data_IF_743032685106
#
_entry.id   IF_743032685106
#
_cell.length_a   1.000
_cell.length_b   1.000
_cell.length_c   1.000
_cell.angle_alpha   90.00
_cell.angle_beta   90.00
_cell.angle_gamma   90.00
#
_symmetry.space_group_name_H-M   'P 1'
#
loop_
_entity.id
_entity.type
_entity.pdbx_description
1 polymer ?
#
# COMPACT_ATOMS: atom_id res chain seq x y z
N UNK A 1 47.09 -16.36 77.72
CA UNK A 1 45.84 -15.42 77.84
C UNK A 1 45.86 -14.73 76.17
N UNK A 2 44.82 -15.22 75.09
CA UNK A 2 43.86 -14.59 74.75
C UNK A 2 44.07 -13.68 74.48
N UNK A 3 44.17 -13.51 72.79
CA UNK A 3 43.06 -13.77 72.26
C UNK A 3 43.25 -13.62 70.62
N UNK A 4 42.18 -14.77 69.59
CA UNK A 4 42.26 -15.27 68.27
C UNK A 4 41.52 -14.00 67.48
N UNK A 5 41.40 -14.69 66.14
CA UNK A 5 40.34 -13.88 65.20
C UNK A 5 40.97 -12.49 64.38
N UNK A 6 40.54 -11.98 63.20
CA UNK A 6 39.97 -12.82 62.23
C UNK A 6 41.25 -13.04 60.49
N UNK A 7 41.39 -13.43 59.92
CA UNK A 7 40.62 -13.60 58.67
C UNK A 7 39.46 -12.46 58.09
N UNK A 8 39.64 -12.05 56.41
CA UNK A 8 39.86 -12.80 55.60
C UNK A 8 39.50 -11.69 54.43
N UNK A 9 39.44 -11.98 53.27
CA UNK A 9 38.59 -11.46 52.40
C UNK A 9 39.31 -10.28 51.69
N UNK A 10 40.17 -9.58 50.96
CA UNK A 10 40.13 -8.77 50.29
C UNK A 10 39.03 -9.07 48.77
N UNK A 11 37.87 -8.38 48.62
CA UNK A 11 37.04 -8.78 47.31
C UNK A 11 37.39 -7.89 46.15
N UNK A 12 38.13 -7.97 45.60
CA UNK A 12 37.69 -7.19 43.86
C UNK A 12 36.12 -7.04 43.24
N UNK A 13 35.07 -5.56 44.46
CA UNK A 13 34.29 -5.44 43.10
C UNK A 13 34.78 -4.94 41.87
N UNK A 14 35.43 -4.99 40.88
CA UNK A 14 35.59 -4.33 39.51
C UNK A 14 35.24 -4.94 38.69
N UNK A 15 33.61 -5.42 38.44
CA UNK A 15 33.41 -5.43 37.49
C UNK A 15 31.92 -5.71 37.47
N UNK A 16 31.50 -4.58 37.89
CA UNK A 16 29.63 -4.02 38.38
C UNK A 16 29.73 -3.38 36.45
N UNK A 17 28.95 -4.34 35.24
CA UNK A 17 28.77 -4.24 33.89
C UNK A 17 27.67 -2.92 34.66
N UNK A 18 28.23 -1.97 33.42
CA UNK A 18 26.90 -0.70 33.81
C UNK A 18 25.36 -1.23 33.49
N UNK A 19 24.44 -0.59 33.86
CA UNK A 19 22.78 -1.64 34.09
C UNK A 19 22.95 -1.08 32.12
N UNK A 20 22.92 -2.46 31.79
CA UNK A 20 22.71 -2.15 29.72
C UNK A 20 20.89 -1.90 29.68
N UNK A 21 20.82 -0.67 28.78
CA UNK A 21 19.67 -0.47 28.76
C UNK A 21 18.42 -1.65 28.39
N UNK A 22 17.82 -1.70 29.13
CA UNK A 22 16.34 -2.37 29.12
C UNK A 22 16.04 -2.72 27.96
N UNK A 23 16.35 -3.38 26.81
CA UNK A 23 16.12 -3.95 25.52
C UNK A 23 14.91 -3.91 25.57
N UNK A 24 14.00 -3.79 25.10
CA UNK A 24 12.48 -4.02 25.03
C UNK A 24 12.22 -5.67 24.93
N UNK A 25 12.08 -6.48 25.63
CA UNK A 25 11.99 -8.08 25.53
C UNK A 25 10.18 -7.84 24.81
N UNK A 26 10.32 -9.17 23.95
CA UNK A 26 9.14 -9.45 23.50
C UNK A 26 8.83 -10.67 23.65
N UNK A 27 7.80 -11.10 24.13
CA UNK A 27 7.58 -12.94 24.42
C UNK A 27 6.22 -13.06 23.67
N UNK A 28 5.96 -14.35 23.82
CA UNK A 28 4.82 -15.15 22.56
C UNK A 28 4.22 -16.11 23.66
N UNK A 29 2.91 -16.44 23.88
CA UNK A 29 2.40 -17.39 24.07
C UNK A 29 1.17 -17.56 22.78
N UNK A 30 0.76 -18.75 22.54
CA UNK A 30 0.36 -18.74 21.25
C UNK A 30 0.07 -20.31 21.08
N UNK A 31 -0.33 -20.35 20.03
CA UNK A 31 -0.87 -21.97 19.15
C UNK A 31 0.49 -22.13 18.29
N UNK A 32 0.13 -23.26 17.67
CA UNK A 32 1.46 -23.36 16.43
C UNK A 32 1.37 -22.84 15.51
N UNK A 33 0.26 -21.97 15.13
CA UNK A 33 0.91 -20.81 13.74
C UNK A 33 1.59 -19.63 14.18
N UNK A 34 0.64 -19.49 15.43
CA UNK A 34 1.11 -18.28 16.05
C UNK A 34 2.47 -17.99 16.31
N UNK A 35 3.54 -19.49 17.05
CA UNK A 35 4.95 -19.63 17.22
C UNK A 35 5.67 -20.17 15.90
N UNK A 36 4.92 -20.45 15.07
CA UNK A 36 5.54 -20.28 13.74
C UNK A 36 5.64 -19.40 13.40
N UNK A 37 4.84 -18.33 13.22
CA UNK A 37 5.54 -16.92 12.68
C UNK A 37 6.25 -16.18 13.78
N UNK A 38 6.29 -15.94 14.66
CA UNK A 38 6.86 -15.65 15.67
C UNK A 38 8.64 -16.04 15.57
N UNK A 39 8.70 -17.51 15.39
CA UNK A 39 9.84 -18.05 14.96
C UNK A 39 10.36 -17.59 13.91
N UNK A 40 9.41 -17.63 12.63
CA UNK A 40 10.01 -17.02 11.63
C UNK A 40 10.40 -15.60 11.39
N UNK A 41 9.70 -15.12 11.90
CA UNK A 41 9.67 -13.52 12.20
C UNK A 41 11.09 -12.71 13.28
N UNK A 42 11.92 -14.15 13.32
CA UNK A 42 13.35 -14.09 14.49
C UNK A 42 13.46 -13.39 15.73
N UNK A 43 11.93 -13.09 16.53
CA UNK A 43 11.62 -12.83 17.44
C UNK A 43 11.49 -13.83 18.67
N UNK A 44 11.69 -14.92 17.78
CA UNK A 44 12.25 -16.02 19.03
C UNK A 44 13.59 -16.35 19.77
N UNK A 45 13.96 -15.94 20.07
CA UNK A 45 15.60 -16.41 21.25
C UNK A 45 15.44 -17.31 22.37
N UNK A 46 16.28 -18.09 22.03
CA UNK A 46 16.42 -18.85 22.94
C UNK A 46 17.17 -18.37 24.10
N UNK A 47 16.59 -18.10 25.60
CA UNK A 47 17.87 -17.53 26.65
C UNK A 47 18.17 -18.68 27.95
N UNK A 48 18.73 -17.72 29.18
CA UNK A 48 19.74 -18.84 29.72
C UNK A 48 18.27 -19.34 30.77
N UNK A 49 16.85 -18.58 30.80
CA UNK A 49 15.99 -18.87 31.52
C UNK A 49 14.94 -19.36 30.29
N UNK A 50 15.44 -19.67 29.39
CA UNK A 50 14.38 -20.51 28.70
C UNK A 50 13.87 -19.87 27.16
N UNK A 51 12.96 -20.29 26.49
CA UNK A 51 12.62 -19.50 25.70
C UNK A 51 11.64 -18.30 25.88
N UNK A 52 11.70 -17.42 24.99
CA UNK A 52 10.93 -16.14 25.41
C UNK A 52 9.67 -16.63 24.33
N UNK A 53 9.10 -17.42 24.25
CA UNK A 53 7.91 -18.14 23.55
C UNK A 53 7.32 -19.35 23.93
N UNK A 54 6.29 -19.93 23.93
CA UNK A 54 5.72 -20.92 24.42
C UNK A 54 4.35 -20.98 23.41
N UNK A 55 4.53 -22.55 23.19
CA UNK A 55 3.09 -23.43 22.08
C UNK A 55 2.60 -24.19 23.30
N UNK A 56 1.23 -23.65 23.28
CA UNK A 56 0.28 -23.74 23.68
C UNK A 56 -0.64 -24.59 22.98
N UNK A 57 -0.49 -26.52 23.31
CA UNK A 57 -1.16 -27.59 22.61
C UNK A 57 -2.56 -27.44 22.79
N UNK A 58 -3.16 -28.13 21.62
CA UNK A 58 -5.13 -28.11 21.95
C UNK A 58 -5.22 -28.66 22.59
N UNK A 59 -5.86 -28.22 23.80
CA UNK A 59 -6.81 -28.76 25.00
C UNK A 59 -5.63 -28.85 26.02
N UNK A 60 -4.77 -28.42 26.13
CA UNK A 60 -3.50 -27.79 27.28
C UNK A 60 -4.64 -27.81 27.94
N UNK A 61 -4.31 -27.98 29.48
CA UNK A 61 -4.90 -27.82 31.17
C UNK A 61 -4.98 -25.94 31.69
N UNK A 62 -5.74 -25.90 31.86
CA UNK A 62 -5.89 -24.07 32.21
C UNK A 62 -4.65 -23.86 32.75
N UNK A 63 -4.16 -24.78 33.91
CA UNK A 63 -3.16 -24.32 34.43
C UNK A 63 -2.12 -24.26 34.47
N UNK A 64 -1.77 -25.25 33.22
CA UNK A 64 -0.29 -25.65 32.48
C UNK A 64 -0.23 -24.01 31.55
N UNK A 65 -1.49 -23.77 31.08
CA UNK A 65 -1.08 -22.27 30.59
C UNK A 65 -0.91 -21.10 31.23
N UNK A 66 -1.62 -20.90 32.27
CA UNK A 66 -1.69 -20.16 33.30
C UNK A 66 -0.38 -20.00 33.93
N UNK A 67 0.70 -21.26 34.19
CA UNK A 67 1.87 -21.20 34.56
C UNK A 67 2.84 -20.73 33.41
N UNK A 68 2.89 -20.99 32.42
CA UNK A 68 3.47 -20.68 30.78
C UNK A 68 3.32 -19.16 30.99
N UNK A 69 1.93 -18.76 30.71
CA UNK A 69 1.55 -17.51 30.77
C UNK A 69 2.77 -16.33 32.53
N UNK A 70 3.02 -17.11 33.13
CA UNK A 70 3.37 -16.20 34.66
C UNK A 70 4.81 -16.38 33.97
N UNK A 71 5.58 -17.28 33.98
CA UNK A 71 7.18 -17.40 33.41
C UNK A 71 7.19 -16.53 32.46
N UNK A 72 6.27 -15.93 31.32
CA UNK A 72 6.67 -14.80 30.35
C UNK A 72 6.59 -13.41 31.44
N UNK A 73 5.98 -13.41 31.83
CA UNK A 73 5.42 -12.34 32.54
C UNK A 73 6.38 -11.83 33.35
N UNK A 74 7.26 -12.78 33.89
CA UNK A 74 7.99 -12.86 35.15
C UNK A 74 9.18 -12.66 34.37
N UNK A 75 9.40 -12.11 33.19
CA UNK A 75 10.55 -11.88 32.11
C UNK A 75 10.08 -10.19 31.77
N UNK A 76 9.40 -9.49 32.19
CA UNK A 76 9.34 -8.00 31.70
C UNK A 76 9.05 -8.22 30.09
N UNK A 77 8.83 -7.08 29.92
CA UNK A 77 8.20 -6.39 28.53
C UNK A 77 7.26 -6.69 28.07
N UNK A 78 6.64 -6.85 26.82
CA UNK A 78 5.49 -7.17 25.81
C UNK A 78 5.68 -8.74 26.08
N UNK A 79 4.46 -8.95 26.28
CA UNK A 79 3.90 -10.59 26.25
C UNK A 79 2.42 -10.65 25.17
N UNK A 80 2.95 -11.05 23.83
CA UNK A 80 1.72 -11.25 22.93
C UNK A 80 1.19 -12.61 23.45
N UNK A 81 -0.08 -12.44 23.54
CA UNK A 81 -1.21 -14.04 23.76
C UNK A 81 -2.48 -14.20 22.60
N UNK A 82 -1.89 -15.35 21.85
CA UNK A 82 -3.35 -15.80 20.81
C UNK A 82 -4.88 -15.83 22.32
N UNK A 83 -5.17 -15.30 20.83
CA UNK A 83 -6.81 -15.06 21.64
C UNK A 83 -7.39 -16.60 22.27
N UNK A 84 -7.31 -17.27 21.58
CA UNK A 84 -7.75 -18.95 21.57
C UNK A 84 -7.25 -19.18 23.01
N UNK A 85 -5.67 -19.07 23.32
CA UNK A 85 -4.89 -19.06 24.10
C UNK A 85 -5.34 -18.14 25.81
N UNK A 86 -5.49 -16.91 25.67
CA UNK A 86 -5.94 -15.85 26.72
C UNK A 86 -8.03 -16.59 27.05
N UNK A 87 -8.11 -17.06 25.86
CA UNK A 87 -9.57 -17.49 26.58
C UNK A 87 -9.55 -18.58 27.53
N UNK A 88 -8.21 -19.43 27.54
CA UNK A 88 -8.14 -20.39 28.64
C UNK A 88 -7.25 -19.91 29.64
N UNK A 89 -6.49 -19.16 29.87
CA UNK A 89 -5.83 -18.20 30.68
C UNK A 89 -6.40 -17.05 31.73
N UNK A 90 -7.73 -16.65 30.76
CA UNK A 90 -8.57 -15.32 31.15
C UNK A 90 -8.24 -14.35 32.04
N UNK A 91 -8.24 -15.00 33.70
CA UNK A 91 -8.63 -14.44 34.47
C UNK A 91 -6.85 -14.24 34.90
N UNK A 92 -5.69 -14.74 34.75
CA UNK A 92 -4.79 -14.54 34.84
C UNK A 92 -4.54 -12.75 33.86
N UNK A 93 -4.76 -12.86 32.28
CA UNK A 93 -4.10 -12.50 31.56
C UNK A 93 -4.89 -10.93 32.27
N UNK A 94 -6.12 -11.12 32.46
CA UNK A 94 -7.13 -9.75 33.24
C UNK A 94 -6.42 -9.09 34.98
N UNK A 95 -5.64 -9.88 35.35
CA UNK A 95 -5.10 -10.02 36.04
C UNK A 95 -3.78 -9.17 36.02
N UNK A 96 -2.96 -9.34 35.00
CA UNK A 96 -1.76 -8.21 34.49
C UNK A 96 -2.15 -7.41 33.82
N UNK A 97 -3.26 -7.35 33.25
CA UNK A 97 -3.51 -5.80 32.44
C UNK A 97 -3.86 -5.32 33.95
N UNK A 98 -4.51 -5.48 34.39
CA UNK A 98 -5.25 -4.40 35.96
C UNK A 98 -3.86 -3.97 36.73
N UNK A 99 -2.72 -5.18 36.54
CA UNK A 99 -1.39 -4.52 37.21
C UNK A 99 -0.61 -3.29 36.49
N UNK A 100 -0.71 -3.78 35.39
CA UNK A 100 0.13 -3.10 34.63
C UNK A 100 -0.52 -1.47 34.26
N UNK A 101 -2.19 -1.85 34.75
CA UNK A 101 -2.48 0.05 34.60
C UNK A 101 -2.09 0.68 35.64
N UNK A 102 -1.86 0.26 37.45
CA UNK A 102 -1.49 0.60 38.45
C UNK A 102 -0.04 1.13 37.80
N UNK A 103 -0.26 2.46 38.41
CA UNK A 103 1.46 3.35 37.93
C UNK A 103 2.84 2.58 38.14
N UNK A 104 2.81 1.75 39.19
CA UNK A 104 3.81 0.88 40.18
C UNK A 104 4.23 -0.14 39.16
N UNK A 105 3.79 -0.81 38.05
CA UNK A 105 3.81 -1.76 37.76
C UNK A 105 4.41 -1.60 35.97
N UNK A 106 4.89 -0.55 35.34
CA UNK A 106 4.96 -0.76 34.40
C UNK A 106 6.26 -1.51 33.60
N UNK A 107 6.59 -2.69 34.13
CA UNK A 107 7.28 -3.34 33.58
C UNK A 107 6.72 -4.48 32.31
N UNK A 108 5.43 -5.05 32.55
CA UNK A 108 5.15 -5.84 31.77
C UNK A 108 3.73 -5.02 30.88
N UNK A 109 3.70 -5.26 29.42
CA UNK A 109 2.17 -5.17 29.25
C UNK A 109 1.74 -6.29 28.11
N UNK A 110 1.01 -6.70 27.72
CA UNK A 110 -0.37 -8.16 27.79
C UNK A 110 -0.93 -7.56 26.56
N UNK A 111 -0.62 -8.52 25.35
CA UNK A 111 -1.09 -8.08 24.32
C UNK A 111 -2.25 -9.06 23.50
N UNK A 112 -3.18 -9.11 23.13
CA UNK A 112 -3.89 -10.13 22.70
C UNK A 112 -4.02 -9.86 21.42
N UNK A 113 -3.81 -11.48 20.31
CA UNK A 113 -3.65 -11.37 19.07
C UNK A 113 -4.57 -12.69 17.95
N UNK A 114 -5.05 -11.77 17.74
CA UNK A 114 -6.67 -12.74 16.60
C UNK A 114 -6.13 -14.02 16.17
N UNK A 115 -6.81 -15.30 16.58
CA UNK A 115 -6.32 -16.61 16.25
C UNK A 115 -6.10 -16.78 14.71
N UNK A 116 -5.33 -17.85 14.44
CA UNK A 116 -5.91 -17.95 12.95
C UNK A 116 -7.26 -18.65 11.98
N UNK A 117 -7.73 -18.92 12.98
CA UNK A 117 -8.78 -19.61 12.88
C UNK A 117 -10.11 -18.59 12.85
N UNK A 118 -10.04 -17.76 13.43
CA UNK A 118 -10.99 -16.06 13.49
C UNK A 118 -11.13 -15.38 12.32
N UNK A 119 -10.69 -16.41 11.39
CA UNK A 119 -11.00 -15.49 9.82
C UNK A 119 -12.49 -15.26 9.88
N UNK A 120 -12.61 -13.93 9.09
CA UNK A 120 -14.43 -13.41 9.47
C UNK A 120 -15.33 -14.48 8.44
N UNK A 121 -15.64 -15.16 8.67
CA UNK A 121 -16.93 -15.93 8.13
C UNK A 121 -17.92 -14.91 6.91
N UNK A 122 -17.25 -14.24 6.18
CA UNK A 122 -17.70 -13.90 4.99
C UNK A 122 -18.12 -15.03 4.19
N UNK A 123 -19.33 -15.29 4.66
CA UNK A 123 -19.90 -16.56 3.09
C UNK A 123 -20.19 -15.72 1.69
N UNK A 124 -18.76 -16.30 0.94
CA UNK A 124 -18.86 -16.22 -0.66
C UNK A 124 -20.45 -17.18 -0.94
N UNK A 125 -21.49 -16.53 -0.75
CA UNK A 125 -22.87 -17.12 -1.52
C UNK A 125 -23.37 -15.60 -2.08
N UNK A 126 -23.02 -15.22 -3.44
CA UNK A 126 -24.06 -14.95 -4.11
C UNK A 126 -23.10 -13.91 -5.18
N UNK A 127 -23.55 -14.42 -6.39
CA UNK A 127 -23.55 -13.52 -7.13
C UNK A 127 -24.10 -15.05 -8.77
N UNK A 128 -25.22 -15.14 -9.37
CA UNK A 128 -25.62 -15.93 -10.53
C UNK A 128 -25.51 -14.53 -11.47
N UNK A 129 -25.20 -14.81 -12.65
CA UNK A 129 -25.19 -13.67 -13.77
C UNK A 129 -26.35 -13.22 -13.91
N UNK A 130 -26.91 -12.07 -13.82
CA UNK A 130 -28.20 -11.12 -13.99
C UNK A 130 -28.11 -10.26 -15.16
N UNK A 131 -28.42 -10.74 -16.41
CA UNK A 131 -28.98 -9.67 -17.63
C UNK A 131 -29.86 -8.90 -16.81
N UNK A 132 -29.25 -7.83 -17.60
CA UNK A 132 -30.45 -6.27 -17.85
C UNK A 132 -30.49 -5.79 -16.38
N UNK A 133 -29.79 -4.57 -16.26
CA UNK A 133 -29.91 -3.74 -15.62
C UNK A 133 -29.86 -2.27 -16.65
N UNK A 134 -31.14 -2.07 -17.19
CA UNK A 134 -31.62 -0.64 -17.34
C UNK A 134 -32.93 -0.35 -17.14
N UNK A 135 -33.34 -0.38 -16.27
CA UNK A 135 -34.71 -0.53 -15.67
C UNK A 135 -35.49 0.48 -14.30
N UNK A 136 -34.29 1.51 -13.26
CA UNK A 136 -34.63 1.36 -12.33
C UNK A 136 -34.93 2.89 -11.80
N UNK A 137 -34.56 3.76 -12.70
CA UNK A 137 -34.29 4.87 -12.61
C UNK A 137 -35.03 6.55 -12.81
N UNK A 138 -36.46 5.88 -12.67
CA UNK A 138 -37.68 6.98 -13.24
C UNK A 138 -38.38 6.91 -11.86
N UNK A 139 -38.37 6.80 -10.37
CA UNK A 139 -39.18 6.77 -9.41
C UNK A 139 -38.88 7.47 -8.29
N UNK A 140 -37.47 8.70 -7.96
CA UNK A 140 -37.08 9.03 -7.18
C UNK A 140 -36.93 10.42 -7.12
N UNK A 141 -38.35 11.01 -7.06
CA UNK A 141 -38.66 12.64 -7.50
C UNK A 141 -40.00 12.72 -6.71
N UNK A 142 -39.96 12.37 -5.37
CA UNK A 142 -41.40 12.88 -5.05
C UNK A 142 -41.26 12.64 -2.94
N UNK A 143 -40.75 13.04 -2.47
CA UNK A 143 -41.20 13.15 -1.12
C UNK A 143 -40.01 14.55 -0.45
N UNK A 144 -40.89 15.48 -0.42
CA UNK A 144 -40.59 16.78 0.56
C UNK A 144 -40.74 16.41 1.99
N UNK A 145 -39.69 16.33 2.73
CA UNK A 145 -40.33 16.39 4.53
C UNK A 145 -39.23 17.12 5.14
N UNK A 146 -39.64 18.36 5.90
CA UNK A 146 -39.24 19.38 6.94
C UNK A 146 -38.68 18.60 8.39
N UNK A 147 -37.74 18.49 8.72
CA UNK A 147 -37.02 18.39 9.93
C UNK A 147 -35.57 18.56 10.26
N UNK A 148 -35.55 18.98 11.03
CA UNK A 148 -34.19 19.66 11.39
C UNK A 148 -33.01 18.70 11.65
N UNK A 149 -31.78 18.59 11.48
CA UNK A 149 -30.37 17.83 10.77
C UNK A 149 -30.28 16.90 12.15
N UNK A 150 -30.96 15.62 12.48
CA UNK A 150 -30.15 14.74 13.21
C UNK A 150 -28.64 14.41 12.77
N UNK A 151 -27.87 14.50 13.61
CA UNK A 151 -26.25 13.80 13.17
C UNK A 151 -26.69 12.12 12.37
N UNK A 152 -26.53 12.61 10.93
CA UNK A 152 -26.22 11.35 9.95
C UNK A 152 -25.74 10.71 10.87
N UNK A 153 -25.69 9.26 11.08
CA UNK A 153 -24.73 8.33 11.66
C UNK A 153 -23.82 8.11 10.02
N UNK A 154 -22.79 8.44 10.12
CA UNK A 154 -22.06 8.32 8.75
C UNK A 154 -22.45 6.10 8.13
N UNK A 155 -22.69 6.32 7.08
CA UNK A 155 -23.24 4.78 6.82
C UNK A 155 -21.95 3.93 7.23
N UNK A 156 -22.63 2.56 8.01
CA UNK A 156 -20.80 1.67 7.89
C UNK A 156 -20.12 1.61 7.13
N UNK A 157 -20.09 1.69 5.76
CA UNK A 157 -19.49 1.34 4.53
C UNK A 157 -18.17 2.70 4.81
N UNK A 158 -18.57 3.79 5.08
CA UNK A 158 -17.84 5.01 5.03
C UNK A 158 -16.69 4.85 6.41
N UNK A 159 -17.33 4.19 7.14
CA UNK A 159 -16.13 3.82 8.47
C UNK A 159 -14.93 2.52 8.09
N UNK A 160 -15.62 1.69 7.29
CA UNK A 160 -14.83 0.81 6.72
C UNK A 160 -14.15 1.08 5.84
N UNK A 161 -14.06 1.91 4.97
CA UNK A 161 -13.46 2.63 3.93
C UNK A 161 -12.84 3.78 4.09
N UNK A 162 -12.63 4.36 5.74
CA UNK A 162 -11.85 5.05 6.42
C UNK A 162 -10.88 3.94 7.35
N UNK A 163 -10.98 2.97 7.59
CA UNK A 163 -10.27 2.09 8.27
C UNK A 163 -9.50 1.48 7.28
N UNK A 164 -9.95 1.35 5.95
CA UNK A 164 -9.02 0.53 4.76
C UNK A 164 -7.98 1.47 4.69
N UNK A 165 -8.48 2.73 4.28
CA UNK A 165 -7.56 3.65 4.20
C UNK A 165 -6.40 3.86 5.11
N UNK A 166 -6.77 4.19 6.01
CA UNK A 166 -6.05 4.29 7.25
C UNK A 166 -4.76 2.77 7.30
N UNK A 167 -5.30 1.41 7.47
CA UNK A 167 -4.83 0.01 6.78
C UNK A 167 -3.64 0.49 6.17
N UNK A 168 -3.60 0.50 4.96
CA UNK A 168 -3.20 1.15 3.75
C UNK A 168 -2.35 2.12 3.43
N UNK A 169 -2.04 3.07 4.25
CA UNK A 169 -1.56 4.28 4.89
C UNK A 169 -0.60 3.88 5.80
N UNK A 170 -0.75 2.89 6.10
CA UNK A 170 0.17 2.31 7.61
C UNK A 170 1.45 1.54 6.98
N UNK A 171 0.93 0.81 6.14
CA UNK A 171 1.63 -0.59 5.47
C UNK A 171 2.28 0.08 4.63
N UNK A 172 1.92 1.26 3.54
CA UNK A 172 3.21 1.74 2.64
C UNK A 172 4.06 2.67 3.31
N UNK A 173 3.60 3.21 4.34
CA UNK A 173 4.30 4.12 5.48
C UNK A 173 5.58 3.05 5.87
N UNK A 174 5.07 1.62 6.19
CA UNK A 174 5.54 0.78 6.73
C UNK A 174 6.93 0.36 5.99
N UNK A 175 6.47 0.04 4.38
CA UNK A 175 7.24 -0.12 3.39
C UNK A 175 8.71 0.73 3.43
N UNK A 176 8.03 2.11 3.14
CA UNK A 176 9.09 3.15 3.16
C UNK A 176 9.95 3.35 4.07
N UNK A 177 9.75 3.15 5.33
CA UNK A 177 10.22 3.45 6.45
C UNK A 177 11.24 2.21 6.78
N UNK A 178 11.09 1.13 6.05
CA UNK A 178 12.22 -0.23 5.88
C UNK A 178 13.17 0.42 4.98
N UNK A 179 12.74 0.55 3.47
CA UNK A 179 13.77 1.55 2.82
C UNK A 179 14.38 2.20 3.10
N UNK A 180 14.07 3.42 3.73
CA UNK A 180 14.78 4.90 4.33
C UNK A 180 15.96 4.14 5.28
N UNK A 181 16.53 3.16 5.67
CA UNK A 181 17.46 2.37 6.80
C UNK A 181 18.24 1.69 5.90
N UNK A 182 17.66 1.09 4.46
CA UNK A 182 18.98 0.77 3.96
C UNK A 182 19.53 1.90 2.99
N UNK A 183 19.09 2.92 2.71
CA UNK A 183 19.71 3.66 2.00
C UNK A 183 20.48 4.92 2.84
N UNK A 184 20.69 4.54 3.77
CA UNK A 184 21.66 5.26 4.85
C UNK A 184 23.08 4.52 4.28
N UNK A 185 23.76 4.85 3.48
CA UNK A 185 24.83 4.38 3.59
C UNK A 185 26.13 4.14 4.19
N UNK A 186 25.79 4.09 5.67
CA UNK A 186 26.32 3.57 6.47
C UNK A 186 26.62 2.35 6.39
N UNK A 187 27.73 1.36 6.50
CA UNK A 187 27.83 0.28 6.26
C UNK A 187 26.96 -0.46 7.06
N UNK A 188 26.18 -1.00 7.14
CA UNK A 188 24.65 -2.35 7.76
C UNK A 188 25.68 -2.87 8.42
N UNK A 189 25.72 -2.47 9.87
CA UNK A 189 26.48 -3.94 10.26
C UNK A 189 26.48 -4.98 10.12
N UNK A 190 27.49 -6.25 10.12
CA UNK A 190 27.35 -7.49 9.26
C UNK A 190 26.33 -8.53 9.60
N UNK A 191 25.48 -8.14 10.23
CA UNK A 191 24.35 -9.44 10.80
C UNK A 191 23.23 -9.75 9.68
N UNK A 192 23.98 -10.99 8.83
CA UNK A 192 22.83 -11.17 8.24
C UNK A 192 21.35 -11.64 8.62
N UNK A 193 21.35 -11.61 10.35
CA UNK A 193 19.78 -11.60 10.80
C UNK A 193 19.53 -10.21 10.79
N UNK A 194 19.43 -9.61 10.96
CA UNK A 194 18.49 -7.94 10.57
C UNK A 194 18.17 -8.13 9.26
N UNK A 195 18.67 -8.02 8.65
CA UNK A 195 18.50 -7.89 6.89
C UNK A 195 17.10 -9.01 6.68
N UNK A 196 17.62 -10.41 7.19
CA UNK A 196 16.56 -11.14 7.11
C UNK A 196 15.03 -11.19 7.65
N UNK A 197 15.54 -10.35 9.59
CA UNK A 197 14.03 -9.56 9.36
C UNK A 197 13.71 -9.01 8.62
N UNK A 198 14.41 -7.95 8.04
CA UNK A 198 13.43 -6.88 7.48
C UNK A 198 12.73 -7.30 6.43
N UNK A 199 13.08 -8.16 5.44
CA UNK A 199 12.86 -9.10 4.11
C UNK A 199 11.91 -9.61 4.62
N UNK A 200 11.25 -10.18 5.44
CA UNK A 200 9.88 -10.65 6.37
C UNK A 200 8.83 -9.92 6.38
N UNK A 201 9.11 -9.09 7.20
CA UNK A 201 8.84 -7.54 7.55
C UNK A 201 8.05 -7.04 6.37
N UNK A 202 9.19 -6.69 5.45
CA UNK A 202 8.40 -6.33 4.20
C UNK A 202 7.67 -7.28 3.19
N UNK A 203 7.84 -9.00 3.24
CA UNK A 203 7.32 -9.90 3.01
C UNK A 203 5.62 -9.54 3.29
N UNK A 204 5.66 -9.46 4.83
CA UNK A 204 4.44 -9.77 5.69
C UNK A 204 3.85 -8.43 5.13
N UNK A 205 4.34 -7.56 5.34
CA UNK A 205 3.07 -5.85 4.87
C UNK A 205 3.19 -5.84 2.87
N UNK A 206 4.24 -6.80 2.08
CA UNK A 206 3.29 -6.79 1.00
C UNK A 206 2.65 -7.86 0.76
N UNK A 207 1.93 -8.86 1.46
CA UNK A 207 1.18 -10.20 1.64
C UNK A 207 -0.32 -9.22 1.79
N UNK A 208 -0.39 -8.35 3.15
CA UNK A 208 -1.60 -7.46 3.89
C UNK A 208 -2.20 -6.50 2.58
N UNK A 209 -0.40 -5.47 1.99
CA UNK A 209 -1.43 -4.90 0.99
C UNK A 209 -1.94 -5.59 -0.13
N UNK A 210 -1.56 -6.77 -0.71
CA UNK A 210 -2.02 -7.40 -1.89
C UNK A 210 -3.33 -8.24 -1.16
N UNK A 211 -4.00 -8.26 -0.42
CA UNK A 211 -4.86 -8.34 0.02
C UNK A 211 -6.20 -7.50 0.34
N UNK A 212 -5.70 -6.15 0.48
CA UNK A 212 -6.35 -4.58 0.29
C UNK A 212 -6.38 -4.29 -0.76
N UNK A 213 -5.71 -4.85 -1.40
CA UNK A 213 -5.66 -4.61 -3.33
C UNK A 213 -6.73 -5.10 -4.04
N UNK A 214 -7.14 -5.92 -3.30
CA UNK A 214 -8.67 -6.92 -3.70
C UNK A 214 -9.65 -6.19 -3.76
N UNK A 215 -9.79 -5.26 -2.65
CA UNK A 215 -11.33 -4.07 -2.43
C UNK A 215 -11.67 -3.51 -3.31
N UNK A 216 -12.79 -3.13 -4.15
CA UNK A 216 -12.98 -2.03 -4.73
C UNK A 216 -12.13 -0.51 -4.96
N UNK A 217 -11.63 -0.17 -3.63
CA UNK A 217 -11.05 1.04 -3.51
C UNK A 217 -9.94 0.89 -2.94
N UNK A 218 -9.21 -0.07 -2.75
CA UNK A 218 -7.80 -0.84 -2.43
C UNK A 218 -6.73 -0.79 -2.95
N UNK A 219 -6.80 -0.71 -4.16
CA UNK A 219 -5.96 -0.45 -5.61
C UNK A 219 -5.86 0.95 -5.58
N UNK A 220 -7.04 2.24 -5.64
CA UNK A 220 -6.93 3.15 -5.49
C UNK A 220 -6.34 3.66 -4.44
N UNK A 221 -6.64 3.66 -2.92
CA UNK A 221 -6.07 4.03 -1.77
C UNK A 221 -4.43 3.52 -2.10
N UNK A 222 -4.02 2.87 -2.55
CA UNK A 222 -2.56 2.01 -2.25
C UNK A 222 -1.62 3.18 -3.61
N UNK A 223 -2.22 3.82 -4.73
CA UNK A 223 -1.73 4.63 -5.84
C UNK A 223 -2.15 6.04 -5.30
N UNK A 224 -2.84 6.30 -4.93
CA UNK A 224 -2.93 7.43 -3.34
C UNK A 224 -1.78 7.45 -2.65
N UNK A 225 -1.31 6.26 -1.60
CA UNK A 225 -0.91 6.39 -1.09
C UNK A 225 1.05 6.65 -1.02
N UNK A 226 1.14 5.74 -2.47
CA UNK A 226 2.21 5.65 -3.28
C UNK A 226 2.36 7.16 -3.26
N UNK A 227 1.47 7.79 -4.17
CA UNK A 227 1.83 9.38 -4.90
C UNK A 227 1.73 10.41 -3.78
N UNK A 228 1.86 10.06 -2.24
CA UNK A 228 2.59 10.85 -1.62
C UNK A 228 3.12 10.94 -1.16
N UNK A 229 4.08 9.57 -0.85
CA UNK A 229 5.43 8.90 -1.17
C UNK A 229 6.38 9.90 -1.89
N UNK A 230 5.82 9.45 -3.04
CA UNK A 230 6.87 10.28 -4.60
C UNK A 230 7.90 11.39 -3.70
N UNK A 231 7.26 12.07 -3.28
CA UNK A 231 8.17 13.74 -2.68
C UNK A 231 9.01 13.17 -2.00
N UNK A 232 8.96 12.09 -1.09
CA UNK A 232 9.37 11.95 0.25
C UNK A 232 10.83 11.13 0.19
N UNK A 233 10.57 10.06 -1.19
CA UNK A 233 11.15 9.21 -1.10
C UNK A 233 11.01 8.32 -2.82
N UNK A 234 12.48 8.35 -3.40
CA UNK A 234 11.92 8.06 -4.81
C UNK A 234 12.69 6.76 -5.01
N UNK A 235 14.05 6.41 -4.39
CA UNK A 235 14.94 5.32 -4.52
C UNK A 235 14.17 4.50 -3.35
N UNK A 236 13.77 3.54 -4.16
CA UNK A 236 13.31 2.15 -3.17
C UNK A 236 13.93 0.63 -2.77
N UNK A 237 15.53 0.99 -3.09
CA UNK A 237 16.15 -0.09 -2.99
C UNK A 237 16.21 -1.75 -2.89
N UNK A 238 15.65 -2.47 -1.92
CA UNK A 238 15.95 -3.58 -1.56
C UNK A 238 14.27 -3.91 -1.70
N UNK A 239 13.48 -3.15 -1.55
CA UNK A 239 11.53 -2.97 -1.69
C UNK A 239 11.64 -2.89 -3.06
N UNK A 240 12.31 -2.64 -3.90
CA UNK A 240 11.70 -2.63 -5.95
C UNK A 240 10.85 -3.91 -5.53
N UNK A 241 11.42 -5.14 -5.82
CA UNK A 241 10.74 -6.22 -6.40
C UNK A 241 9.05 -6.51 -5.45
N UNK A 242 8.87 -5.88 -4.71
CA UNK A 242 7.97 -5.87 -3.78
C UNK A 242 6.83 -5.12 -4.17
N UNK A 243 7.06 -3.47 -4.73
CA UNK A 243 6.90 -2.60 -4.87
C UNK A 243 5.90 -2.84 -6.45
N UNK A 244 7.27 -3.35 -7.07
CA UNK A 244 6.57 -3.70 -8.62
C UNK A 244 5.42 -4.80 -8.52
N UNK A 245 5.29 -5.84 -7.46
CA UNK A 245 4.91 -6.96 -7.69
C UNK A 245 2.71 -6.04 -7.18
N UNK A 246 3.45 -5.50 -6.25
CA UNK A 246 2.35 -4.55 -5.51
C UNK A 246 1.39 -3.46 -6.47
N UNK A 247 2.32 -3.03 -7.64
CA UNK A 247 1.72 -1.83 -8.76
C UNK A 247 1.17 -2.85 -9.74
N UNK A 248 1.88 -3.70 -10.14
CA UNK A 248 0.68 -4.81 -11.23
C UNK A 248 -0.22 -5.28 -10.79
N UNK A 249 -0.34 -5.21 -9.27
CA UNK A 249 -1.65 -6.34 -8.98
C UNK A 249 -3.06 -5.12 -8.62
N UNK A 250 -2.33 -4.07 -8.40
CA UNK A 250 -3.17 -2.61 -8.54
C UNK A 250 -3.37 -2.54 -10.01
N UNK A 251 -2.41 -2.44 -10.86
CA UNK A 251 -2.90 -2.47 -12.09
C UNK A 251 -4.23 -3.10 -12.74
N UNK A 252 -3.74 -4.49 -12.13
CA UNK A 252 -4.47 -5.69 -12.86
C UNK A 252 -6.32 -5.31 -12.11
N UNK A 253 -6.31 -4.75 -10.53
CA UNK A 253 -7.08 -3.90 -10.20
C UNK A 253 -8.04 -3.18 -10.95
N UNK A 254 -7.31 -2.16 -11.18
CA UNK A 254 -7.77 -0.76 -11.78
C UNK A 254 -8.24 -0.89 -13.05
N UNK A 255 -7.78 -2.40 -13.85
CA UNK A 255 -8.08 -2.31 -15.05
C UNK A 255 -9.05 -3.60 -14.98
N UNK A 256 -9.75 -4.18 -14.09
CA UNK A 256 -10.85 -4.44 -13.86
C UNK A 256 -12.09 -3.84 -13.89
N UNK A 257 -11.47 -2.57 -13.20
CA UNK A 257 -13.06 -1.68 -11.92
C UNK A 257 -12.91 -0.23 -13.23
N UNK A 258 -12.11 -0.36 -14.49
CA UNK A 258 -11.79 0.32 -15.57
C UNK A 258 -11.46 1.78 -14.96
N UNK A 259 -10.52 2.00 -13.69
CA UNK A 259 -10.09 3.36 -12.97
C UNK A 259 -8.68 3.64 -13.61
N UNK A 260 -9.40 4.62 -14.60
CA UNK A 260 -8.23 4.80 -15.86
C UNK A 260 -7.09 6.00 -15.06
N UNK A 261 -8.03 6.46 -14.07
CA UNK A 261 -7.40 7.92 -13.15
C UNK A 261 -5.71 7.27 -12.64
N UNK A 262 -6.81 6.04 -11.93
CA UNK A 262 -5.16 5.10 -11.08
C UNK A 262 -3.90 4.33 -11.86
N UNK A 263 -4.59 3.76 -13.03
CA UNK A 263 -3.83 3.57 -14.07
C UNK A 263 -2.67 4.46 -14.41
N UNK A 264 -3.35 5.69 -14.56
CA UNK A 264 -2.36 6.97 -15.64
C UNK A 264 -1.35 7.52 -13.83
N UNK A 265 -1.85 7.23 -12.74
CA UNK A 265 -1.22 7.84 -11.37
C UNK A 265 -0.02 7.18 -11.85
N UNK A 266 -0.59 5.17 -11.80
CA UNK A 266 0.87 4.41 -11.65
C UNK A 266 1.46 4.47 -12.42
N UNK A 267 1.09 4.75 -13.88
CA UNK A 267 2.34 5.00 -15.04
C UNK A 267 3.34 6.03 -14.52
N UNK A 268 2.67 7.75 -14.02
CA UNK A 268 3.73 8.38 -13.77
C UNK A 268 4.54 8.48 -12.57
N UNK A 269 4.15 7.33 -11.57
CA UNK A 269 5.11 6.56 -10.46
C UNK A 269 6.20 6.25 -10.67
N UNK A 270 5.47 4.88 -11.69
CA UNK A 270 6.28 3.59 -12.08
C UNK A 270 7.93 4.81 -12.90
N UNK A 271 7.89 5.95 -13.57
CA UNK A 271 8.79 6.44 -13.73
C UNK A 271 9.45 7.06 -12.86
N UNK A 272 8.87 7.44 -11.40
CA UNK A 272 9.76 8.16 -10.44
C UNK A 272 10.33 7.55 -9.35
N UNK A 273 9.28 6.00 -8.89
CA UNK A 273 10.40 5.17 -8.00
C UNK A 273 11.40 4.10 -9.34
N UNK A 274 13.16 3.96 -8.64
CA UNK A 274 13.76 3.64 -8.99
C UNK A 274 14.61 2.48 -8.06
N UNK A 275 15.36 1.74 -8.02
CA UNK A 275 16.71 1.22 -7.79
C UNK A 275 17.71 1.35 -8.21
N UNK A 276 18.61 1.78 -7.10
CA UNK A 276 20.42 1.51 -8.05
C UNK A 276 21.06 0.56 -7.81
N UNK A 277 21.15 -0.02 -8.82
CA UNK A 277 22.09 -1.39 -9.16
C UNK A 277 23.49 -0.74 -9.40
N UNK A 278 23.86 -1.18 -8.11
CA UNK A 278 25.43 -1.52 -8.19
C UNK A 278 26.19 -1.96 -8.95
N UNK A 279 26.85 -1.68 -10.12
CA UNK A 279 27.02 -2.79 -10.76
C UNK A 279 28.87 -3.22 -10.28
N UNK A 280 29.23 -4.41 -11.02
CA UNK A 280 29.48 -5.73 -9.93
C UNK A 280 30.80 -5.36 -11.17
N UNK A 281 31.83 -4.58 -10.83
CA UNK A 281 32.92 -4.58 -11.45
C UNK A 281 33.33 -3.37 -12.45
N UNK A 282 34.00 -2.56 -12.13
CA UNK A 282 34.45 -1.12 -12.70
C UNK A 282 33.63 -0.35 -13.99
N UNK A 283 32.14 -0.64 -13.86
CA UNK A 283 31.08 -0.16 -14.42
C UNK A 283 31.13 1.61 -13.99
N UNK A 284 30.97 2.57 -14.64
CA UNK A 284 30.85 3.85 -13.75
C UNK A 284 29.57 4.00 -14.05
N UNK A 285 29.54 4.71 -13.02
CA UNK A 285 27.96 5.05 -11.90
C UNK A 285 27.11 4.42 -11.65
N UNK A 286 26.31 4.45 -10.83
CA UNK A 286 24.76 2.96 -10.11
C UNK A 286 24.30 3.44 -11.50
N UNK A 287 23.98 2.28 -12.41
CA UNK A 287 22.59 2.40 -12.89
C UNK A 287 21.27 2.59 -12.43
N UNK A 288 20.36 3.61 -12.08
CA UNK A 288 18.97 3.48 -11.85
C UNK A 288 18.23 2.75 -12.70
N UNK A 289 17.36 2.00 -11.99
CA UNK A 289 16.58 0.59 -12.49
C UNK A 289 15.02 1.00 -12.22
N UNK A 290 14.03 1.91 -13.08
CA UNK A 290 13.01 2.21 -12.65
C UNK A 290 12.08 1.38 -12.70
N UNK A 291 11.08 1.60 -11.88
CA UNK A 291 10.07 0.58 -11.53
C UNK A 291 8.94 0.44 -13.11
N UNK A 292 9.18 0.98 -14.11
CA UNK A 292 8.26 1.84 -15.30
C UNK A 292 8.87 -0.09 -15.96
N UNK A 293 9.90 -0.39 -16.21
CA UNK A 293 10.43 -1.62 -16.51
C UNK A 293 9.77 -2.83 -16.16
N UNK A 294 9.38 -2.57 -14.87
CA UNK A 294 8.78 -3.99 -14.60
C UNK A 294 7.36 -3.79 -14.81
N UNK A 295 6.73 -2.69 -14.76
CA UNK A 295 5.36 -2.59 -14.95
C UNK A 295 4.76 -2.54 -16.70
N UNK A 296 6.34 -2.61 -17.83
CA UNK A 296 5.74 -2.02 -19.26
C UNK A 296 5.20 -3.42 -19.97
N UNK A 297 4.80 -4.53 -19.16
CA UNK A 297 5.19 -5.90 -19.89
C UNK A 297 3.23 -5.71 -19.24
N UNK A 298 3.02 -5.01 -18.11
CA UNK A 298 1.64 -4.97 -18.46
C UNK A 298 0.26 -5.56 -19.35
N UNK A 299 -0.68 -5.80 -19.82
CA UNK A 299 -1.39 -5.98 -20.70
C UNK A 299 -2.24 -4.44 -20.75
N UNK A 300 -2.68 -3.58 -19.79
CA UNK A 300 -3.25 -2.20 -20.12
C UNK A 300 -2.25 -1.79 -21.17
N UNK A 301 -1.81 -1.52 -21.50
CA UNK A 301 -0.73 -0.24 -22.28
C UNK A 301 -1.64 -1.25 -23.52
N UNK A 302 -1.39 -2.04 -23.53
CA UNK A 302 -1.85 -2.54 -25.71
C UNK A 302 -3.20 -2.61 -25.70
N UNK A 303 -4.18 -2.42 -24.58
CA UNK A 303 -5.31 -1.92 -24.85
C UNK A 303 -6.11 -0.63 -25.09
N UNK A 304 -6.28 -0.39 -26.93
CA UNK A 304 -7.10 0.96 -27.56
C UNK A 304 -8.18 1.67 -26.62
N UNK A 305 -8.70 0.86 -25.97
CA UNK A 305 -10.13 1.45 -25.01
C UNK A 305 -9.05 2.40 -23.86
N UNK A 306 -8.24 1.91 -23.24
CA UNK A 306 -7.85 2.45 -22.17
C UNK A 306 -6.85 3.80 -22.57
N UNK A 307 -6.14 3.55 -23.91
CA UNK A 307 -5.84 4.95 -24.54
C UNK A 307 -6.62 6.56 -24.78
N UNK A 308 -7.71 5.63 -25.10
CA UNK A 308 -8.78 6.61 -25.38
C UNK A 308 -9.38 7.27 -24.69
N UNK A 309 -10.01 6.46 -23.41
CA UNK A 309 -10.61 6.89 -22.19
C UNK A 309 -9.18 7.89 -21.01
N UNK A 310 -7.95 7.38 -21.19
CA UNK A 310 -7.01 8.24 -21.02
C UNK A 310 -6.74 9.80 -21.21
N UNK A 311 -7.28 9.75 -22.77
CA UNK A 311 -6.72 11.11 -23.64
C UNK A 311 -7.82 11.67 -23.00
N UNK A 312 -9.26 11.25 -23.06
CA UNK A 312 -10.30 12.06 -22.62
C UNK A 312 -10.02 12.77 -20.83
N UNK A 313 -9.72 11.75 -20.00
CA UNK A 313 -9.84 12.48 -18.94
C UNK A 313 -8.72 13.49 -18.47
N UNK A 314 -7.60 13.29 -19.32
CA UNK A 314 -6.48 14.47 -19.85
C UNK A 314 -6.94 15.70 -19.97
N UNK A 315 -7.52 15.74 -21.28
CA UNK A 315 -8.54 16.80 -21.86
C UNK A 315 -9.41 17.61 -20.56
N UNK A 316 -10.07 16.86 -20.64
CA UNK A 316 -11.32 16.91 -19.50
C UNK A 316 -10.39 17.79 -17.97
N UNK A 317 -9.41 17.00 -17.51
CA UNK A 317 -9.06 17.54 -16.37
C UNK A 317 -8.05 19.17 -16.63
N UNK A 318 -6.89 19.08 -18.09
CA UNK A 318 -6.88 20.05 -18.47
C UNK A 318 -7.81 21.41 -18.45
N UNK A 319 -9.39 21.06 -18.90
CA UNK A 319 -10.29 22.30 -19.19
C UNK A 319 -11.18 22.78 -17.98
N UNK A 320 -11.10 21.70 -16.93
CA UNK A 320 -11.36 21.64 -15.70
C UNK A 320 -10.36 22.88 -15.23
N UNK A 321 -9.09 22.87 -15.11
CA UNK A 321 -7.92 24.14 -14.58
C UNK A 321 -7.99 25.31 -15.17
N UNK A 322 -8.55 25.33 -16.36
CA UNK A 322 -9.11 26.48 -17.37
C UNK A 322 -10.43 27.41 -16.89
N UNK A 323 -11.60 26.86 -16.64
CA UNK A 323 -12.55 27.27 -16.50
C UNK A 323 -12.36 28.07 -14.51
N UNK A 324 -11.66 28.98 -15.07
CA UNK A 324 -11.76 30.31 -13.89
C UNK A 324 -12.45 29.82 -12.50
N UNK A 325 -11.88 29.46 -10.99
CA UNK A 325 -13.19 30.07 -9.88
C UNK A 325 -14.05 31.07 -9.73
N UNK A 326 -14.48 31.58 -10.84
CA UNK A 326 -16.10 32.79 -10.32
C UNK A 326 -16.95 31.94 -11.36
N UNK A 327 -17.43 30.79 -11.96
CA UNK A 327 -18.29 30.16 -12.25
C UNK A 327 -18.51 29.60 -11.04
N UNK A 328 -19.55 29.80 -10.39
CA UNK A 328 -20.43 28.99 -9.13
C UNK A 328 -20.64 27.68 -9.61
N UNK A 329 -19.73 26.44 -8.82
CA UNK A 329 -20.23 25.07 -9.42
C UNK A 329 -21.37 24.34 -8.19
N UNK A 330 -22.38 25.21 -7.36
CA UNK A 330 -22.88 24.77 -6.39
C UNK A 330 -23.96 24.24 -7.41
N UNK A 331 -23.76 23.88 -8.18
CA UNK A 331 -24.84 22.59 -9.03
C UNK A 331 -23.80 20.95 -8.34
N UNK A 332 -24.40 20.34 -7.13
CA UNK A 332 -24.08 19.49 -7.01
C UNK A 332 -23.43 18.15 -7.59
N UNK A 333 -22.14 18.06 -7.49
CA UNK A 333 -21.02 17.47 -8.25
C UNK A 333 -21.34 16.11 -7.24
N UNK A 334 -22.03 14.77 -8.40
CA UNK A 334 -21.68 13.32 -8.06
C UNK A 334 -20.46 13.40 -9.15
N UNK A 335 -19.89 12.41 -8.39
CA UNK A 335 -18.37 12.62 -8.99
C UNK A 335 -18.27 10.91 -9.70
N UNK A 336 -19.77 10.63 -9.80
CA UNK A 336 -19.63 9.06 -10.45
C UNK A 336 -20.38 9.19 -11.60
N UNK A 337 -19.03 9.20 -12.73
CA UNK A 337 -19.40 7.79 -13.71
C UNK A 337 -20.47 8.33 -14.86
N UNK A 338 -19.84 9.58 -15.70
CA UNK A 338 -21.06 9.30 -16.84
C UNK A 338 -20.42 9.04 -18.29
N UNK A 339 -20.79 8.21 -18.72
CA UNK A 339 -20.49 7.35 -19.89
C UNK A 339 -21.26 8.89 -21.43
N UNK A 340 -19.99 9.41 -22.08
CA UNK A 340 -20.51 10.37 -22.53
C UNK A 340 -19.27 12.08 -22.32
N UNK A 341 -18.20 11.94 -21.35
CA UNK A 341 -17.96 13.04 -20.99
C UNK A 341 -17.19 13.76 -22.36
N UNK A 342 -16.71 12.97 -23.92
CA UNK A 342 -16.39 13.36 -24.79
C UNK A 342 -17.42 14.21 -25.55
N UNK A 343 -18.56 13.39 -25.50
CA UNK A 343 -19.44 13.84 -26.20
C UNK A 343 -20.06 15.35 -25.78
N UNK A 344 -20.07 15.59 -24.68
CA UNK A 344 -20.29 16.60 -23.62
C UNK A 344 -19.64 17.59 -24.25
N UNK A 345 -18.04 17.78 -23.78
CA UNK A 345 -17.17 18.00 -24.08
C UNK A 345 -16.79 18.61 -25.55
N UNK A 346 -17.30 18.29 -26.65
CA UNK A 346 -16.86 18.18 -28.02
C UNK A 346 -18.25 18.89 -28.60
N UNK A 347 -19.28 18.47 -28.16
CA UNK A 347 -20.92 18.33 -28.82
C UNK A 347 -22.27 19.56 -27.88
N UNK A 348 -21.42 20.13 -26.92
CA UNK A 348 -22.48 20.79 -26.09
C UNK A 348 -21.76 22.08 -25.95
N UNK A 349 -20.20 22.38 -26.58
CA UNK A 349 -20.30 23.75 -26.33
C UNK A 349 -20.09 24.91 -27.49
N UNK A 350 -20.66 26.25 -27.00
CA UNK A 350 -20.57 27.37 -27.93
C UNK A 350 -18.59 27.24 -28.96
N UNK A 351 -18.99 28.00 -29.83
CA UNK A 351 -17.90 27.73 -30.77
C UNK A 351 -16.05 27.70 -30.14
N UNK A 352 -16.19 28.83 -29.01
CA UNK A 352 -15.20 29.26 -28.79
C UNK A 352 -14.46 28.06 -27.37
N UNK A 353 -15.69 27.26 -27.12
CA UNK A 353 -15.31 26.35 -26.23
C UNK A 353 -14.85 24.46 -27.57
N UNK A 354 -15.30 24.91 -28.92
CA UNK A 354 -15.28 23.93 -30.03
C UNK A 354 -13.52 24.07 -29.84
N UNK A 355 -12.94 25.13 -29.77
CA UNK A 355 -11.75 25.78 -30.62
C UNK A 355 -10.93 25.18 -28.97
N UNK A 356 -10.77 25.49 -27.94
CA UNK A 356 -9.94 25.41 -26.61
C UNK A 356 -9.91 24.22 -26.78
N UNK A 357 -11.24 23.14 -26.81
CA UNK A 357 -11.29 21.83 -26.52
C UNK A 357 -10.56 21.40 -27.80
N UNK A 358 -10.42 21.52 -28.79
CA UNK A 358 -9.29 21.17 -30.01
C UNK A 358 -7.94 21.31 -29.70
N UNK A 359 -7.52 22.58 -28.70
CA UNK A 359 -6.06 22.47 -28.56
C UNK A 359 -6.05 21.72 -27.25
N UNK A 360 -6.80 21.37 -26.71
CA UNK A 360 -6.06 20.99 -25.43
C UNK A 360 -6.48 19.51 -25.48
N UNK A 361 -7.33 19.29 -26.34
CA UNK A 361 -6.76 17.69 -27.05
C UNK A 361 -5.86 17.40 -27.76
N UNK A 362 -5.27 18.55 -28.70
CA UNK A 362 -3.79 18.45 -29.33
C UNK A 362 -2.60 18.87 -28.21
N UNK A 363 -3.09 19.49 -27.52
CA UNK A 363 -2.04 19.00 -26.58
C UNK A 363 -1.65 18.11 -25.66
N UNK A 364 -2.45 17.39 -25.13
CA UNK A 364 -2.28 15.97 -24.60
C UNK A 364 -2.18 14.72 -25.49
N UNK A 365 -2.48 14.72 -26.75
CA UNK A 365 -2.75 13.59 -27.59
C UNK A 365 -0.77 13.10 -27.64
N UNK A 366 -0.39 14.31 -28.06
CA UNK A 366 1.73 14.37 -28.08
C UNK A 366 2.11 13.49 -26.91
N UNK A 367 1.60 13.86 -25.11
CA UNK A 367 1.70 13.50 -24.29
C UNK A 367 1.59 12.26 -23.78
N UNK A 368 0.55 11.22 -24.60
CA UNK A 368 -0.64 10.66 -24.49
C UNK A 368 0.59 9.16 -25.27
N UNK A 369 0.89 9.62 -26.68
CA UNK A 369 1.44 9.22 -27.93
C UNK A 369 3.15 9.02 -27.18
N UNK A 370 3.40 9.74 -26.60
CA UNK A 370 5.27 9.44 -26.03
C UNK A 370 4.92 8.70 -24.85
N UNK A 371 3.92 8.70 -23.87
CA UNK A 371 3.67 7.50 -23.09
C UNK A 371 3.12 6.53 -23.55
N UNK A 372 2.80 6.06 -24.67
CA UNK A 372 2.60 5.05 -25.22
C UNK A 372 3.51 4.50 -25.38
N UNK A 373 4.66 5.58 -26.42
CA UNK A 373 5.90 4.42 -26.98
C UNK A 373 6.91 4.37 -25.72
N UNK A 374 6.83 4.81 -24.37
CA UNK A 374 7.40 4.86 -23.15
C UNK A 374 7.28 3.50 -22.47
N UNK A 375 6.05 2.99 -22.51
CA UNK A 375 5.27 1.97 -22.07
C UNK A 375 5.21 0.57 -23.00
N UNK A 376 5.76 0.90 -24.00
CA UNK A 376 6.39 -0.09 -25.34
C UNK A 376 5.32 -0.64 -26.14
N UNK A 377 4.32 0.58 -26.06
CA UNK A 377 3.00 0.25 -27.52
C UNK A 377 4.13 0.24 -28.81
N UNK A 378 3.38 -1.13 -29.64
CA UNK A 378 3.94 -1.21 -30.71
C UNK A 378 3.78 -0.16 -31.42
N UNK A 379 5.06 0.62 -32.31
CA UNK A 379 4.87 1.80 -33.54
C UNK A 379 3.92 1.98 -33.99
N UNK A 380 3.01 0.44 -34.64
CA UNK A 380 1.51 0.48 -35.92
C UNK A 380 0.75 1.05 -34.78
N UNK A 381 0.42 0.51 -33.52
CA UNK A 381 -0.79 0.53 -32.88
C UNK A 381 -0.82 2.16 -31.96
N UNK A 382 0.52 2.68 -32.54
CA UNK A 382 0.72 4.09 -32.00
C UNK A 382 0.29 4.90 -33.14
N UNK A 383 0.14 4.41 -34.11
CA UNK A 383 0.13 5.53 -35.49
C UNK A 383 -1.81 5.40 -36.18
N UNK A 384 -2.01 3.71 -35.70
CA UNK A 384 -3.70 3.55 -35.69
C UNK A 384 -4.19 4.15 -34.62
N UNK A 385 -3.80 4.62 -33.04
CA UNK A 385 -4.24 5.49 -32.50
C UNK A 385 -4.80 6.88 -32.97
N UNK A 386 -3.22 6.97 -33.22
CA UNK A 386 -3.36 8.58 -33.94
C UNK A 386 -4.58 9.09 -34.68
N UNK A 387 -4.46 7.64 -36.11
CA UNK A 387 -5.30 8.26 -37.26
C UNK A 387 -7.02 7.79 -36.91
N UNK A 388 -7.09 7.03 -35.50
CA UNK A 388 -8.70 6.63 -35.37
C UNK A 388 -8.73 8.40 -34.62
N UNK A 389 -8.29 9.16 -33.50
CA UNK A 389 -8.19 10.34 -32.57
C UNK A 389 -8.39 11.47 -33.51
N UNK A 390 -7.45 11.32 -35.04
CA UNK A 390 -7.46 12.59 -35.65
C UNK A 390 -9.18 12.08 -36.51
N UNK A 391 -8.69 11.28 -36.81
CA UNK A 391 -10.63 11.34 -38.21
C UNK A 391 -11.84 11.51 -36.91
N UNK A 392 -11.68 11.12 -36.02
CA UNK A 392 -12.84 11.20 -34.83
C UNK A 392 -13.35 12.98 -34.41
N UNK A 393 -11.70 13.68 -34.59
CA UNK A 393 -12.04 14.88 -34.09
C UNK A 393 -11.40 16.01 -35.50
N UNK A 394 -11.37 15.80 -36.39
CA UNK A 394 -11.10 16.38 -37.69
C UNK A 394 -9.91 17.19 -37.06
N UNK A 395 -9.19 16.68 -37.00
CA UNK A 395 -7.91 17.27 -36.66
C UNK A 395 -7.08 17.31 -38.35
N UNK A 396 -6.55 18.68 -38.36
CA UNK A 396 -5.91 19.02 -39.85
C UNK A 396 -5.09 18.37 -40.11
N UNK A 397 -4.84 18.20 -41.33
CA UNK A 397 -3.81 17.38 -41.94
C UNK A 397 -2.61 17.64 -41.72
N UNK A 398 -2.21 18.86 -41.71
CA UNK A 398 -0.91 19.31 -41.18
C UNK A 398 -0.24 19.13 -39.59
N UNK A 399 -0.80 19.33 -38.65
CA UNK A 399 -0.73 18.60 -37.55
C UNK A 399 -0.91 17.09 -37.17
N UNK A 400 -1.62 16.85 -38.07
CA UNK A 400 -1.66 15.01 -38.22
C UNK A 400 0.03 14.61 -38.55
N UNK A 401 0.08 15.70 -39.55
CA UNK A 401 1.72 15.21 -39.76
C UNK A 401 3.09 15.54 -38.79
N UNK A 402 2.66 16.29 -38.46
CA UNK A 402 3.59 16.96 -37.21
C UNK A 402 3.54 15.69 -36.35
N UNK A 403 2.73 14.99 -35.94
CA UNK A 403 2.23 13.97 -34.83
C UNK A 403 3.43 12.89 -34.93
N UNK A 404 3.22 12.59 -36.66
CA UNK A 404 3.56 11.49 -37.52
C UNK A 404 5.14 11.44 -37.52
N UNK A 405 5.55 12.63 -37.66
CA UNK A 405 6.78 12.68 -38.01
C UNK A 405 7.52 12.90 -36.29
N UNK A 406 6.93 13.04 -35.38
CA UNK A 406 7.02 13.03 -34.16
C UNK A 406 7.83 11.44 -33.67
N UNK A 407 6.23 10.81 -33.62
CA UNK A 407 6.46 9.26 -33.58
C UNK A 407 7.42 8.51 -34.37
N UNK A 408 7.62 8.73 -35.71
CA UNK A 408 9.07 8.30 -36.10
C UNK A 408 10.26 8.65 -35.81
N UNK A 409 10.70 9.97 -35.53
CA UNK A 409 11.62 10.24 -34.70
C UNK A 409 11.82 9.47 -33.33
N UNK A 410 11.04 9.06 -32.64
CA UNK A 410 10.74 8.11 -31.34
C UNK A 410 11.16 7.25 -31.70
N UNK A 411 10.73 6.61 -32.73
CA UNK A 411 11.01 5.21 -33.37
C UNK A 411 12.62 4.84 -33.83
N UNK A 412 12.96 5.84 -34.36
CA UNK A 412 14.34 6.18 -34.74
C UNK A 412 15.54 6.06 -33.76
N UNK A 413 15.47 7.05 -32.34
CA UNK A 413 15.89 7.20 -31.45
C UNK A 413 15.89 5.26 -30.62
N UNK A 414 14.95 5.20 -30.61
CA UNK A 414 14.82 3.30 -29.74
C UNK A 414 15.70 2.64 -30.14
N UNK A 415 15.83 2.55 -32.04
CA UNK A 415 15.98 1.59 -32.35
C UNK A 415 17.74 1.98 -32.41
N UNK A 416 18.09 2.71 -31.79
CA UNK A 416 20.19 2.76 -31.74
C UNK A 416 20.21 2.73 -30.41
#
# INVERSE_FOLDING_TARGET
>A
MAALAEDDATVDDADAEPPQESALRLSLLGDEAHVGLFLLAGWAKREARGCNWERVDEGAAGDAVTAAFGRLVARGGVVLVSERVAAVAREAVDAERRRGDEEEHRGVVVVEIPSSDAAPRASCALFEPNETWSGRWAAADAAGDDGGPKPVEAPADAAAEAATRRRVDALVATLFRLVARDGGGEAAPAGGTARAFELEVLNACTTELAEHLQAPSGARRFVEALNRQRTRMVDVGAAYPFLAGLLLTALDRCMRLRDVDSILVSMMLAQSFYRSRTGGGDAPAARREYLKSAIQTHPVWGDALFWREALALCVSKQNAHRAAPGDDPDAGDDPGCSPGLFAALFYGAADDGKAAAADALWSQLGGIVHAMHEFGVAPDAIVAFLDAVCAEHAIDGERKRILADHVEAMIREGAS
#
